data_IF_435902677246
#
_entry.id   IF_435902677246
#
_cell.length_a   1.000
_cell.length_b   1.000
_cell.length_c   1.000
_cell.angle_alpha   90.00
_cell.angle_beta   90.00
_cell.angle_gamma   90.00
#
_symmetry.space_group_name_H-M   'P 1'
#
loop_
_entity.id
_entity.type
_entity.pdbx_description
1 polymer ?
#
# COMPACT_ATOMS: atom_id res chain seq x y z
N UNK A 1 11.07 3.29 -21.47
CA UNK A 1 10.96 3.20 -20.13
C UNK A 1 10.47 1.47 -19.68
N UNK A 2 11.29 1.55 -18.55
CA UNK A 2 11.20 0.19 -17.69
C UNK A 2 9.75 0.43 -17.09
N UNK A 3 9.18 -0.79 -16.47
CA UNK A 3 8.13 -0.88 -15.53
C UNK A 3 8.56 -1.41 -14.46
N UNK A 4 8.90 -1.16 -13.10
CA UNK A 4 8.81 -2.28 -11.93
C UNK A 4 8.49 -3.68 -12.28
N UNK A 5 8.51 -4.61 -12.10
CA UNK A 5 8.49 -5.91 -11.77
C UNK A 5 7.56 -5.95 -11.15
N UNK A 6 7.07 -5.56 -10.00
CA UNK A 6 5.82 -5.39 -9.07
C UNK A 6 4.85 -5.34 -9.94
N UNK A 7 4.58 -4.39 -10.34
CA UNK A 7 3.31 -3.51 -11.13
C UNK A 7 3.01 -4.63 -12.26
N UNK A 8 1.78 -5.11 -12.17
CA UNK A 8 1.43 -6.05 -13.30
C UNK A 8 0.37 -5.38 -14.41
N UNK A 9 -0.42 -4.16 -14.03
CA UNK A 9 -0.97 -3.34 -14.44
C UNK A 9 -0.27 -2.55 -15.54
N UNK A 10 -0.33 -2.85 -17.23
CA UNK A 10 0.88 -2.14 -18.23
C UNK A 10 -0.16 -0.62 -18.11
N UNK A 11 0.88 0.24 -18.33
CA UNK A 11 1.07 1.79 -17.90
C UNK A 11 -0.16 2.03 -18.86
N UNK A 12 -0.57 1.75 -20.24
CA UNK A 12 -1.73 2.36 -20.91
C UNK A 12 -3.57 2.15 -20.32
N UNK A 13 -2.91 1.41 -19.21
CA UNK A 13 -4.25 0.90 -18.49
C UNK A 13 -4.13 1.72 -17.15
N UNK A 14 -3.50 2.44 -16.87
CA UNK A 14 -2.94 3.43 -16.11
C UNK A 14 -3.40 4.69 -16.31
N UNK A 15 -3.67 5.65 -15.24
CA UNK A 15 -4.19 7.16 -15.73
C UNK A 15 -2.65 8.26 -15.26
N UNK A 16 -2.02 8.66 -16.16
CA UNK A 16 -1.16 8.94 -16.10
C UNK A 16 -1.39 10.62 -15.86
N UNK A 17 -0.51 10.98 -14.61
CA UNK A 17 -0.47 12.23 -14.01
C UNK A 17 0.32 13.45 -14.94
N UNK A 18 0.07 14.03 -15.12
CA UNK A 18 0.78 15.42 -16.38
C UNK A 18 0.32 16.50 -15.91
N UNK A 19 -0.77 16.78 -15.07
CA UNK A 19 -1.01 18.31 -14.61
C UNK A 19 -2.02 17.97 -13.12
N UNK A 20 -1.20 18.74 -12.44
CA UNK A 20 -1.67 18.70 -11.14
C UNK A 20 -3.26 19.07 -10.69
N UNK A 21 -3.36 20.30 -11.46
CA UNK A 21 -4.87 20.40 -11.10
C UNK A 21 -6.15 19.78 -12.07
N UNK A 22 -5.51 19.75 -13.07
CA UNK A 22 -6.84 18.60 -13.80
C UNK A 22 -6.53 17.29 -12.83
N UNK A 23 -5.39 16.42 -12.49
CA UNK A 23 -5.41 15.62 -11.23
C UNK A 23 -6.40 16.20 -10.55
N UNK A 24 -6.30 16.94 -9.40
CA UNK A 24 -6.79 17.63 -8.16
C UNK A 24 -8.56 18.01 -8.75
N UNK A 25 -9.36 18.38 -10.14
CA UNK A 25 -10.16 18.43 -10.24
C UNK A 25 -10.78 17.07 -10.80
N UNK A 26 -10.31 16.33 -11.24
CA UNK A 26 -10.59 14.81 -11.11
C UNK A 26 -10.77 14.19 -10.16
N UNK A 27 -10.06 13.73 -9.24
CA UNK A 27 -10.26 13.41 -7.87
C UNK A 27 -11.55 14.47 -7.03
N UNK A 28 -11.72 15.74 -7.05
CA UNK A 28 -12.53 16.15 -5.73
C UNK A 28 -13.76 16.27 -6.85
N UNK A 29 -13.94 15.99 -7.76
CA UNK A 29 -15.30 16.19 -8.75
C UNK A 29 -15.71 14.88 -8.54
N UNK A 30 -14.78 13.59 -8.84
CA UNK A 30 -15.33 12.33 -8.24
C UNK A 30 -16.07 11.88 -6.88
N UNK A 31 -15.22 12.97 -6.11
CA UNK A 31 -15.56 12.86 -4.46
C UNK A 31 -16.81 14.06 -4.46
N UNK A 32 -16.72 15.30 -5.04
CA UNK A 32 -18.31 15.73 -4.86
C UNK A 32 -19.54 14.94 -5.71
N UNK A 33 -19.13 13.70 -6.32
CA UNK A 33 -20.13 12.99 -7.07
C UNK A 33 -20.54 12.40 -6.34
N UNK A 34 -19.88 11.39 -5.25
CA UNK A 34 -20.05 10.22 -4.35
C UNK A 34 -21.12 10.80 -3.67
N UNK A 35 -22.71 10.03 -3.58
CA UNK A 35 -23.07 10.36 -2.83
C UNK A 35 -23.12 9.62 -0.96
N UNK A 36 -21.47 9.36 -1.31
CA UNK A 36 -21.05 8.42 0.02
C UNK A 36 -20.39 9.64 0.82
N UNK A 37 -20.74 10.82 1.55
CA UNK A 37 -20.26 11.72 2.05
C UNK A 37 -19.19 10.97 3.08
N UNK A 38 -17.94 11.47 3.32
CA UNK A 38 -17.40 11.22 4.30
C UNK A 38 -17.59 10.96 5.69
N UNK A 39 -19.11 11.33 6.07
CA UNK A 39 -19.68 11.65 6.73
C UNK A 39 -20.65 10.05 7.46
N UNK A 40 -20.71 9.08 6.32
CA UNK A 40 -21.89 8.42 6.91
C UNK A 40 -21.27 6.44 6.55
N UNK A 41 -20.52 5.91 7.22
CA UNK A 41 -20.41 4.48 7.56
C UNK A 41 -21.36 4.32 8.23
N UNK A 42 -22.48 3.69 7.75
CA UNK A 42 -23.65 3.50 8.21
C UNK A 42 -23.09 2.44 9.59
N UNK A 43 -23.46 2.56 11.12
CA UNK A 43 -23.58 1.84 11.36
C UNK A 43 -24.31 0.69 11.59
N UNK A 44 -25.07 0.59 10.46
CA UNK A 44 -26.07 -0.25 10.39
C UNK A 44 -25.12 -1.51 9.35
N UNK A 45 -24.41 -0.98 8.37
CA UNK A 45 -23.49 -1.43 7.25
C UNK A 45 -22.41 -2.80 8.20
N UNK A 46 -22.00 -1.54 9.29
CA UNK A 46 -20.49 -2.03 10.17
C UNK A 46 -20.73 -3.74 10.83
N UNK A 47 -22.86 -3.75 11.26
CA UNK A 47 -22.91 -4.85 11.55
C UNK A 47 -23.12 -5.87 10.44
N UNK A 48 -23.26 -5.95 9.77
CA UNK A 48 -23.72 -6.50 8.26
C UNK A 48 -21.99 -6.89 7.85
N UNK A 49 -21.15 -6.22 7.81
CA UNK A 49 -19.53 -6.01 7.43
C UNK A 49 -18.96 -6.91 8.67
N UNK A 50 -19.32 -7.19 9.70
CA UNK A 50 -18.64 -7.17 10.88
C UNK A 50 -17.29 -6.06 10.64
N UNK A 51 -17.38 -5.28 10.69
CA UNK A 51 -16.37 -4.38 10.47
C UNK A 51 -16.19 -3.48 11.26
N UNK A 52 -15.13 -2.94 12.14
CA UNK A 52 -14.85 -1.67 13.29
C UNK A 52 -15.85 -0.95 12.88
N UNK A 53 -17.01 -0.27 13.85
CA UNK A 53 -18.02 1.33 13.91
C UNK A 53 -16.83 2.36 14.02
N UNK A 54 -17.17 2.56 12.80
CA UNK A 54 -16.26 4.08 12.40
C UNK A 54 -17.47 5.35 13.24
N UNK A 55 -16.97 6.41 13.95
CA UNK A 55 -17.46 7.40 14.39
C UNK A 55 -17.36 8.69 13.25
N UNK A 56 -18.71 9.03 12.97
CA UNK A 56 -18.77 9.81 11.47
C UNK A 56 -18.05 11.46 11.96
N UNK A 57 -17.20 11.79 11.10
CA UNK A 57 -16.25 12.99 11.18
C UNK A 57 -14.94 12.97 12.11
N UNK A 58 -14.51 11.20 12.19
CA UNK A 58 -13.01 11.07 13.01
C UNK A 58 -11.77 11.87 11.49
N UNK A 59 -10.81 11.87 12.09
CA UNK A 59 -9.84 13.06 11.35
C UNK A 59 -9.07 11.74 10.30
N UNK A 60 -9.80 10.24 10.42
CA UNK A 60 -9.39 9.23 9.32
C UNK A 60 -8.81 8.02 10.23
N UNK A 61 -8.87 7.91 11.96
CA UNK A 61 -8.12 7.32 12.73
C UNK A 61 -9.19 6.37 13.37
N UNK A 62 -8.74 4.85 13.61
CA UNK A 62 -9.75 4.20 14.19
C UNK A 62 -10.73 4.40 15.54
N UNK A 63 -10.06 4.43 15.85
CA UNK A 63 -10.83 5.43 17.77
C UNK A 63 -9.64 6.23 18.43
N UNK A 64 -10.08 7.53 18.77
CA UNK A 64 -9.18 8.54 19.57
C UNK A 64 -9.48 8.18 21.04
N UNK A 65 -10.28 7.24 21.40
CA UNK A 65 -10.43 6.97 23.25
C UNK A 65 -10.12 6.05 24.19
N UNK A 66 -9.54 5.26 23.05
CA UNK A 66 -8.72 4.07 23.79
C UNK A 66 -7.71 4.19 23.49
N UNK A 67 -6.58 3.81 24.39
CA UNK A 67 -4.99 3.20 24.77
C UNK A 67 -4.64 2.41 23.30
N UNK A 68 -5.54 1.41 23.46
CA UNK A 68 -5.36 0.11 22.30
C UNK A 68 -6.58 0.16 21.46
N UNK A 69 -6.13 -0.56 20.06
CA UNK A 69 -6.84 -0.95 19.16
C UNK A 69 -7.40 -2.21 18.69
N UNK A 70 -8.71 -2.86 19.06
CA UNK A 70 -8.54 -4.27 18.42
C UNK A 70 -9.13 -4.09 16.90
N UNK A 71 -8.34 -4.69 15.64
CA UNK A 71 -8.64 -4.70 14.62
C UNK A 71 -8.91 -5.94 13.98
N UNK A 72 -9.83 -6.24 13.40
CA UNK A 72 -10.20 -7.41 12.62
C UNK A 72 -10.30 -7.49 10.96
N UNK A 73 -9.71 -8.07 10.19
CA UNK A 73 -10.13 -8.63 9.16
C UNK A 73 -10.50 -9.54 8.61
N UNK A 74 -11.52 -9.86 7.91
CA UNK A 74 -12.10 -11.00 7.63
C UNK A 74 -12.44 -11.24 6.22
N UNK A 75 -11.45 -11.61 5.88
CA UNK A 75 -10.98 -11.91 3.93
C UNK A 75 -11.94 -13.07 3.50
N UNK A 76 -12.88 -12.98 2.96
CA UNK A 76 -13.71 -13.83 2.50
C UNK A 76 -13.66 -14.10 1.00
N UNK A 77 -13.89 -15.81 0.15
CA UNK A 77 -14.03 -15.37 -1.21
C UNK A 77 -14.77 -14.49 -1.49
N UNK A 78 -14.87 -14.05 -2.47
CA UNK A 78 -15.76 -13.25 -3.62
C UNK A 78 -16.89 -14.03 -3.97
N UNK A 79 -17.98 -13.45 -4.24
CA UNK A 79 -19.45 -14.44 -4.05
C UNK A 79 -19.01 -14.57 -5.99
N UNK A 80 -19.10 -15.25 -6.04
CA UNK A 80 -19.72 -16.04 -8.23
C UNK A 80 -20.72 -15.15 -8.11
N UNK A 81 -20.99 -14.74 -8.86
CA UNK A 81 -22.61 -14.25 -9.65
C UNK A 81 -22.85 -15.74 -9.84
N UNK A 82 -24.09 -16.46 -9.23
CA UNK A 82 -25.03 -17.36 -10.05
C UNK A 82 -25.45 -16.77 -11.22
N UNK A 83 -24.87 -17.23 -12.56
CA UNK A 83 -25.65 -16.86 -13.59
C UNK A 83 -27.05 -17.39 -13.40
N UNK A 84 -27.48 -16.75 -13.37
CA UNK A 84 -29.12 -17.32 -13.68
C UNK A 84 -29.53 -17.37 -14.98
N UNK A 85 -29.19 -18.92 -15.27
CA UNK A 85 -29.76 -19.43 -16.33
C UNK A 85 -31.13 -19.34 -16.30
N UNK A 86 -32.15 -18.43 -16.71
CA UNK A 86 -33.56 -18.88 -17.67
C UNK A 86 -33.35 -19.32 -18.32
N UNK A 87 -33.60 -20.67 -18.77
CA UNK A 87 -34.28 -21.50 -19.81
C UNK A 87 -35.31 -22.72 -18.80
N UNK A 88 -36.66 -22.75 -19.52
CA UNK A 88 -37.48 -23.54 -19.24
C UNK A 88 -36.97 -24.73 -19.65
N UNK A 89 -37.44 -25.72 -18.36
CA UNK A 89 -37.93 -27.08 -18.30
C UNK A 89 -36.81 -28.41 -19.38
N UNK A 90 -36.50 -29.09 -18.98
CA UNK A 90 -36.79 -30.83 -19.41
C UNK A 90 -36.22 -31.60 -17.71
N UNK A 91 -36.70 -32.98 -18.06
CA UNK A 91 -36.89 -34.05 -16.86
C UNK A 91 -35.98 -34.53 -17.53
N UNK A 92 -34.36 -34.30 -16.51
CA UNK A 92 -33.76 -35.54 -17.34
C UNK A 92 -33.03 -36.26 -15.77
N UNK A 93 -32.47 -37.49 -15.53
CA UNK A 93 -32.56 -38.44 -14.16
C UNK A 93 -31.13 -38.20 -13.69
N UNK A 94 -31.41 -38.27 -12.40
CA UNK A 94 -29.81 -38.42 -11.62
C UNK A 94 -28.92 -39.02 -11.76
N UNK A 95 -27.76 -38.69 -12.44
CA UNK A 95 -26.60 -39.38 -12.52
C UNK A 95 -25.47 -38.75 -10.87
N UNK A 96 -25.15 -39.42 -10.49
CA UNK A 96 -24.16 -39.31 -8.99
C UNK A 96 -23.22 -38.90 -9.75
N UNK A 97 -22.15 -37.81 -10.18
CA UNK A 97 -21.25 -37.24 -10.34
C UNK A 97 -20.56 -36.45 -9.24
N UNK A 98 -19.27 -36.77 -8.82
CA UNK A 98 -18.62 -36.48 -7.25
C UNK A 98 -18.32 -35.38 -7.88
N UNK A 99 -18.21 -34.10 -6.76
CA UNK A 99 -18.01 -32.73 -7.21
C UNK A 99 -15.91 -32.82 -6.77
N UNK A 100 -15.68 -33.09 -8.22
CA UNK A 100 -14.16 -32.48 -8.01
C UNK A 100 -14.25 -30.91 -6.80
N UNK A 101 -13.69 -30.89 -5.92
CA UNK A 101 -13.62 -29.97 -4.82
C UNK A 101 -12.20 -29.14 -5.45
N UNK A 102 -12.40 -28.72 -6.67
CA UNK A 102 -11.51 -26.76 -6.68
C UNK A 102 -11.18 -27.22 -5.31
N UNK A 103 -10.03 -27.11 -5.14
CA UNK A 103 -9.45 -26.88 -3.75
C UNK A 103 -9.54 -25.12 -3.30
N UNK A 104 -10.57 -24.89 -2.56
CA UNK A 104 -11.03 -23.69 -2.83
C UNK A 104 -9.99 -22.67 -1.46
N UNK A 105 -9.62 -21.49 -2.30
CA UNK A 105 -8.82 -21.01 -0.78
C UNK A 105 -9.72 -20.61 -0.15
N UNK A 106 -9.34 -21.17 0.97
CA UNK A 106 -10.19 -20.79 2.35
C UNK A 106 -9.64 -19.18 2.65
N UNK A 107 -11.15 -18.36 2.98
CA UNK A 107 -10.74 -17.09 3.39
C UNK A 107 -9.84 -17.45 4.71
N UNK A 108 -9.07 -15.97 5.34
CA UNK A 108 -8.85 -15.32 6.26
C UNK A 108 -8.96 -14.55 7.10
N UNK A 109 -9.07 -14.91 8.57
CA UNK A 109 -9.55 -14.20 9.81
C UNK A 109 -8.08 -13.55 10.81
N UNK A 110 -8.08 -11.95 10.63
CA UNK A 110 -6.76 -11.87 10.90
C UNK A 110 -7.23 -10.79 12.45
N UNK A 111 -7.01 -11.09 13.44
CA UNK A 111 -6.91 -10.18 14.14
C UNK A 111 -5.79 -9.86 15.24
N UNK A 112 -5.46 -8.46 15.12
CA UNK A 112 -4.39 -7.88 15.63
C UNK A 112 -4.55 -6.51 16.96
N UNK A 113 -3.97 -6.78 17.91
CA UNK A 113 -4.52 -5.47 18.87
C UNK A 113 -2.79 -4.97 19.28
N UNK A 114 -3.44 -3.03 18.83
CA UNK A 114 -2.23 -2.50 18.73
C UNK A 114 -2.49 -1.33 19.81
N UNK A 115 -1.21 -0.81 20.38
CA UNK A 115 -0.88 0.17 21.19
C UNK A 115 -1.43 1.79 20.11
N UNK A 116 -1.48 2.37 21.38
CA UNK A 116 -1.47 4.09 20.41
C UNK A 116 -1.21 4.92 21.49
N UNK A 117 -0.88 6.01 20.96
CA UNK A 117 -0.80 7.30 21.81
C UNK A 117 -2.01 8.09 21.58
N UNK A 118 -3.01 8.37 22.40
CA UNK A 118 -3.93 8.92 22.28
C UNK A 118 -3.58 10.76 23.03
N UNK A 119 -2.94 10.46 23.83
CA UNK A 119 -2.15 11.80 23.97
C UNK A 119 -1.04 12.38 23.00
N UNK A 120 -0.88 12.22 22.50
CA UNK A 120 0.00 12.53 21.89
C UNK A 120 -0.35 13.67 20.89
N UNK A 121 -1.34 13.40 19.92
CA UNK A 121 -2.30 14.20 19.47
C UNK A 121 -2.78 15.66 19.97
N UNK A 122 -2.77 15.66 21.47
CA UNK A 122 -3.34 16.86 22.30
C UNK A 122 -1.98 17.46 22.58
N UNK A 123 -0.84 17.17 23.22
CA UNK A 123 0.13 17.86 23.55
C UNK A 123 1.56 17.93 22.95
N UNK A 124 1.96 17.01 21.70
CA UNK A 124 3.01 17.23 21.09
C UNK A 124 1.85 17.81 19.42
N UNK A 125 2.08 18.87 18.79
CA UNK A 125 1.73 19.69 17.58
C UNK A 125 2.27 18.79 16.47
N UNK A 126 1.44 18.21 15.72
CA UNK A 126 1.88 17.62 14.44
C UNK A 126 1.98 16.36 14.96
N UNK A 127 2.23 15.58 15.71
CA UNK A 127 2.19 13.93 16.19
C UNK A 127 0.98 13.42 16.15
N UNK A 128 0.82 12.72 14.40
CA UNK A 128 -0.13 11.86 14.11
C UNK A 128 0.20 10.52 13.58
N UNK A 129 1.02 9.97 14.04
CA UNK A 129 1.69 9.01 13.87
C UNK A 129 1.81 8.33 15.14
N UNK A 130 0.73 8.46 16.51
CA UNK A 130 1.01 8.20 17.33
C UNK A 130 -0.59 6.90 17.14
N UNK A 131 -1.51 7.31 16.18
CA UNK A 131 -2.35 6.65 16.54
C UNK A 131 -2.53 5.71 15.04
N UNK A 132 -4.06 4.94 15.14
CA UNK A 132 -4.05 3.72 14.31
C UNK A 132 -4.98 4.21 12.94
N UNK A 133 -4.54 4.83 11.76
CA UNK A 133 -5.14 4.95 10.32
C UNK A 133 -5.67 4.15 9.65
N UNK A 134 -7.05 4.20 9.32
CA UNK A 134 -7.58 3.48 8.24
C UNK A 134 -7.21 3.06 7.53
N UNK A 135 -6.40 3.82 6.36
CA UNK A 135 -6.25 3.87 4.98
C UNK A 135 -4.68 2.37 4.92
N UNK A 136 -3.94 2.63 6.29
CA UNK A 136 -3.51 1.23 6.40
C UNK A 136 -4.29 -0.47 6.95
N UNK A 137 -5.23 -0.23 7.21
CA UNK A 137 -6.16 -1.45 7.32
C UNK A 137 -6.65 -1.39 6.32
N UNK A 138 -7.38 -0.50 5.10
CA UNK A 138 -8.18 -0.73 4.32
C UNK A 138 -6.60 -1.59 2.97
N UNK A 139 -6.05 -0.65 2.92
CA UNK A 139 -4.48 -1.55 2.14
C UNK A 139 -4.09 -2.48 2.50
N UNK A 140 -4.33 -2.95 3.56
CA UNK A 140 -3.69 -4.48 4.40
C UNK A 140 -5.14 -5.02 3.57
N UNK A 141 -6.12 -4.91 3.87
CA UNK A 141 -7.32 -5.36 3.42
C UNK A 141 -7.36 -5.88 1.74
N UNK A 142 -7.24 -4.62 1.04
CA UNK A 142 -6.81 -4.88 -0.38
C UNK A 142 -5.74 -5.75 -0.88
N UNK A 143 -4.73 -5.89 0.28
CA UNK A 143 -3.16 -6.82 0.01
C UNK A 143 -3.89 -8.23 0.18
N UNK A 144 -4.59 -8.04 1.10
CA UNK A 144 -5.03 -9.55 1.31
C UNK A 144 -5.79 -10.30 0.40
N UNK A 145 -6.61 -9.67 -0.56
CA UNK A 145 -7.77 -10.28 -1.29
C UNK A 145 -7.14 -10.03 -2.88
N UNK A 146 -5.95 -9.26 -3.09
CA UNK A 146 -4.41 -9.56 -4.15
C UNK A 146 -4.00 -11.08 -3.95
N UNK A 147 -3.49 -11.00 -2.68
CA UNK A 147 -2.90 -12.85 -2.15
C UNK A 147 -3.88 -13.91 -2.45
N UNK A 148 -4.77 -13.84 -1.76
CA UNK A 148 -5.81 -14.94 -1.73
C UNK A 148 -6.74 -15.17 -2.51
N UNK A 149 -7.03 -14.43 -3.51
CA UNK A 149 -8.21 -14.25 -4.58
C UNK A 149 -7.67 -13.49 -6.00
N UNK A 150 -6.39 -13.98 -6.06
CA UNK A 150 -6.02 -13.71 -7.26
C UNK A 150 -6.58 -13.72 -8.56
N UNK A 151 -7.09 -12.82 -9.32
CA UNK A 151 -8.07 -13.28 -10.66
C UNK A 151 -7.01 -14.24 -11.34
N UNK A 152 -7.80 -15.12 -11.42
CA UNK A 152 -7.42 -16.57 -12.58
C UNK A 152 -7.24 -15.30 -14.32
N UNK A 153 -6.35 -14.48 -14.55
CA UNK A 153 -6.11 -14.19 -15.75
C UNK A 153 -5.83 -14.91 -17.05
N UNK A 154 -6.79 -15.62 -17.28
CA UNK A 154 -6.22 -16.25 -19.05
C UNK A 154 -5.60 -17.65 -19.03
N UNK A 155 -5.22 -18.86 -17.89
CA UNK A 155 -5.28 -20.30 -18.28
C UNK A 155 -6.10 -21.05 -19.04
N UNK A 156 -6.65 -20.26 -20.12
CA UNK A 156 -7.70 -20.81 -21.17
C UNK A 156 -6.95 -20.95 -22.84
N UNK A 157 -6.15 -22.33 -22.40
CA UNK A 157 -5.27 -22.30 -23.72
C UNK A 157 -6.07 -22.31 -24.98
N UNK A 158 -7.36 -21.95 -25.11
CA UNK A 158 -7.99 -21.59 -26.65
C UNK A 158 -8.22 -20.40 -27.03
N UNK A 159 -7.79 -19.43 -27.86
CA UNK A 159 -8.16 -18.87 -28.48
C UNK A 159 -9.56 -18.41 -28.92
N UNK A 160 -9.86 -16.73 -28.15
CA UNK A 160 -10.92 -16.47 -28.06
C UNK A 160 -11.50 -15.81 -27.66
N UNK A 161 -11.50 -14.12 -27.27
CA UNK A 161 -12.19 -13.10 -26.94
C UNK A 161 -11.89 -12.57 -25.57
N UNK A 162 -10.61 -11.60 -25.59
CA UNK A 162 -10.12 -11.10 -24.23
C UNK A 162 -11.44 -10.57 -23.58
N UNK A 163 -11.98 -11.40 -22.48
CA UNK A 163 -12.88 -10.98 -21.53
C UNK A 163 -12.00 -9.85 -20.68
N UNK A 164 -13.01 -8.35 -21.17
CA UNK A 164 -12.31 -6.98 -20.48
C UNK A 164 -12.70 -7.29 -19.09
N UNK A 165 -13.92 -8.32 -19.13
CA UNK A 165 -14.10 -8.50 -17.20
C UNK A 165 -13.28 -9.01 -16.52
N UNK A 166 -12.49 -9.84 -16.59
CA UNK A 166 -11.25 -10.78 -15.76
C UNK A 166 -10.69 -9.62 -14.84
N UNK A 167 -10.75 -9.42 -14.01
CA UNK A 167 -10.02 -8.25 -12.86
C UNK A 167 -8.77 -9.17 -13.31
N UNK A 168 -7.61 -8.15 -13.27
CA UNK A 168 -6.32 -8.86 -12.82
C UNK A 168 -5.86 -7.76 -11.00
N UNK A 169 -5.18 -8.33 -10.16
CA UNK A 169 -4.21 -8.02 -9.00
C UNK A 169 -3.44 -6.64 -9.79
N UNK A 170 -3.07 -5.93 -9.16
CA UNK A 170 -2.54 -4.69 -9.63
C UNK A 170 -0.81 -5.01 -8.98
N UNK A 171 -0.57 -6.00 -8.27
CA UNK A 171 0.70 -6.68 -7.99
C UNK A 171 1.19 -7.54 -8.09
N UNK A 172 2.36 -7.79 -8.79
CA UNK A 172 3.04 -9.50 -8.08
C UNK A 172 2.71 -9.78 -6.59
N UNK A 173 1.86 -10.14 -6.41
CA UNK A 173 1.76 -10.76 -4.65
C UNK A 173 3.11 -11.70 -4.54
N UNK A 174 3.51 -12.86 -5.85
CA UNK A 174 4.02 -13.89 -5.34
C UNK A 174 5.28 -13.43 -5.55
N UNK A 175 5.78 -12.52 -6.55
CA UNK A 175 7.54 -11.56 -6.14
C UNK A 175 7.01 -10.71 -4.56
N UNK A 176 6.20 -10.01 -4.62
CA UNK A 176 6.07 -9.59 -3.45
C UNK A 176 6.23 -10.23 -1.88
N UNK A 177 5.63 -10.75 -1.82
CA UNK A 177 5.87 -11.99 -0.97
C UNK A 177 6.86 -12.95 -0.60
N UNK A 178 7.53 -13.33 -1.52
CA UNK A 178 8.45 -14.06 -1.99
C UNK A 178 9.86 -13.57 -1.52
N UNK A 179 10.35 -12.10 -1.82
CA UNK A 179 11.62 -11.83 -2.49
C UNK A 179 11.61 -10.33 -2.04
N UNK A 180 10.89 -9.42 -2.30
CA UNK A 180 10.74 -8.42 -2.73
C UNK A 180 11.17 -7.40 -1.22
N UNK A 181 11.99 -6.43 -1.00
CA UNK A 181 12.27 -5.14 0.06
C UNK A 181 11.45 -4.24 0.16
N UNK A 182 10.54 -3.77 1.09
CA UNK A 182 9.33 -3.11 1.66
C UNK A 182 10.09 -1.89 2.08
N UNK A 183 10.07 -0.55 1.87
CA UNK A 183 10.24 0.19 2.72
C UNK A 183 8.88 0.98 3.10
N UNK A 184 8.07 1.32 4.40
CA UNK A 184 7.32 1.70 4.84
C UNK A 184 7.30 2.94 5.28
N UNK A 185 7.34 4.21 4.46
CA UNK A 185 7.63 5.57 5.46
C UNK A 185 6.22 5.83 6.00
N UNK A 186 7.06 6.79 7.10
CA UNK A 186 5.26 7.17 7.91
C UNK A 186 4.38 5.43 8.48
N UNK A 187 4.99 4.84 9.28
CA UNK A 187 4.37 3.53 9.68
C UNK A 187 3.64 3.76 10.75
N UNK A 188 3.84 4.66 11.75
CA UNK A 188 3.27 5.41 12.85
C UNK A 188 2.94 4.32 13.62
N UNK A 189 2.23 3.31 13.79
CA UNK A 189 2.29 2.61 14.69
C UNK A 189 2.39 0.95 14.31
N UNK A 190 3.02 1.13 12.73
CA UNK A 190 3.70 -0.05 12.44
C UNK A 190 2.17 -1.06 11.78
N UNK A 191 0.70 -0.69 11.95
CA UNK A 191 -0.47 -1.24 11.94
C UNK A 191 -0.27 -2.34 10.14
N UNK A 192 -0.14 -1.84 9.40
CA UNK A 192 0.46 -2.10 7.97
C UNK A 192 1.17 -3.35 7.96
N UNK A 193 2.22 -3.51 8.40
CA UNK A 193 3.43 -4.45 8.37
C UNK A 193 3.12 -5.74 9.36
N UNK A 194 2.28 -5.04 10.31
CA UNK A 194 1.58 -5.90 11.06
C UNK A 194 0.49 -6.81 10.96
N UNK A 195 -0.30 -6.04 9.98
CA UNK A 195 -1.55 -6.32 9.28
C UNK A 195 -1.21 -7.55 8.30
N UNK A 196 0.35 -7.69 7.55
CA UNK A 196 0.76 -8.01 6.37
C UNK A 196 1.80 -9.47 6.32
N UNK A 197 2.00 -9.33 7.98
CA UNK A 197 2.80 -10.45 8.25
C UNK A 197 2.86 -11.72 8.17
N UNK A 198 1.39 -11.98 8.27
CA UNK A 198 0.97 -13.64 7.48
C UNK A 198 0.71 -13.79 6.20
N UNK A 199 1.13 -12.50 5.32
CA UNK A 199 1.29 -12.47 4.01
C UNK A 199 2.54 -13.32 3.91
N UNK A 200 3.61 -13.51 4.53
CA UNK A 200 5.20 -14.19 4.13
C UNK A 200 5.50 -15.37 4.14
N UNK A 201 5.56 -16.86 3.35
CA UNK A 201 5.96 -17.52 3.52
C UNK A 201 7.31 -18.12 4.28
N UNK A 202 7.33 -19.28 5.40
CA UNK A 202 8.28 -19.06 5.84
C UNK A 202 9.93 -19.09 5.46
N UNK A 203 9.93 -19.63 4.03
CA UNK A 203 11.18 -19.38 3.42
C UNK A 203 11.06 -18.71 2.14
N UNK A 204 9.95 -17.45 2.74
CA UNK A 204 10.26 -15.95 1.93
C UNK A 204 11.81 -15.29 2.62
N UNK A 205 12.53 -14.61 1.45
CA UNK A 205 13.28 -13.58 1.52
C UNK A 205 12.87 -12.34 1.31
N UNK A 206 11.82 -11.74 1.32
CA UNK A 206 11.31 -10.58 1.36
C UNK A 206 11.66 -10.17 3.19
N UNK A 207 11.44 -8.93 2.94
CA UNK A 207 12.02 -7.91 3.90
C UNK A 207 10.71 -6.38 4.43
N UNK A 208 10.60 -6.60 5.35
CA UNK A 208 9.94 -5.08 5.40
C UNK A 208 10.28 -4.21 6.43
N UNK A 209 11.16 -3.22 5.61
CA UNK A 209 11.74 -1.35 6.88
C UNK A 209 10.42 -1.40 7.11
N UNK A 210 10.15 -1.15 8.68
CA UNK A 210 9.08 -0.22 9.08
C UNK A 210 9.83 1.02 9.22
N UNK A 211 9.36 2.56 8.91
CA UNK A 211 10.16 3.34 9.19
C UNK A 211 9.36 4.71 9.82
N UNK A 212 9.77 5.56 10.46
CA UNK A 212 9.38 6.63 10.66
C UNK A 212 10.37 7.23 11.39
N UNK A 213 9.94 9.02 12.34
CA UNK A 213 10.39 9.82 12.88
C UNK A 213 11.06 8.67 14.34
N UNK A 214 12.02 9.58 15.15
CA UNK A 214 12.08 9.04 15.98
C UNK A 214 11.61 8.23 17.41
N UNK A 215 10.41 9.25 17.54
CA UNK A 215 9.22 9.25 18.57
C UNK A 215 8.91 8.19 18.50
N UNK A 216 8.43 7.71 17.53
CA UNK A 216 7.68 6.72 16.71
C UNK A 216 8.15 5.16 16.90
N UNK A 217 9.66 5.24 16.86
CA UNK A 217 10.33 4.05 16.97
C UNK A 217 10.08 3.05 18.11
N UNK A 218 9.23 3.56 19.24
CA UNK A 218 9.60 3.28 20.23
C UNK A 218 7.87 2.19 20.43
N UNK A 219 7.15 2.67 19.77
CA UNK A 219 5.56 2.46 19.78
C UNK A 219 5.29 1.62 18.66
N UNK A 220 6.02 1.31 17.24
CA UNK A 220 6.50 0.03 16.59
C UNK A 220 6.59 -0.55 16.94
N UNK A 221 8.37 -0.87 17.58
CA UNK A 221 8.71 -1.68 18.31
C UNK A 221 8.27 -2.55 19.58
N UNK A 222 7.32 -1.75 20.08
CA UNK A 222 6.38 -2.44 21.46
C UNK A 222 4.90 -2.91 20.08
N UNK A 223 4.29 -2.60 19.32
CA UNK A 223 3.32 -3.12 18.48
C UNK A 223 3.81 -4.43 17.93
N UNK A 224 4.61 -4.43 17.26
CA UNK A 224 5.38 -5.79 16.56
C UNK A 224 6.28 -6.76 17.95
N UNK A 225 6.34 -6.72 19.00
CA UNK A 225 6.77 -7.60 20.22
C UNK A 225 5.53 -8.18 20.65
N UNK A 226 4.52 -7.39 20.60
CA UNK A 226 3.26 -7.48 21.10
C UNK A 226 2.31 -8.39 20.26
N UNK A 227 3.05 -8.10 19.47
CA UNK A 227 1.82 -9.51 17.65
C UNK A 227 2.75 -10.35 17.56
N UNK A 228 4.06 -11.11 18.70
CA UNK A 228 4.78 -11.92 18.78
C UNK A 228 5.74 -12.00 16.96
N UNK A 229 5.96 -10.66 16.41
CA UNK A 229 7.05 -10.47 15.09
C UNK A 229 8.08 -10.12 15.45
N UNK A 230 9.07 -10.76 14.98
CA UNK A 230 10.48 -10.90 14.81
C UNK A 230 10.90 -9.52 14.13
N UNK A 231 11.41 -8.89 15.37
CA UNK A 231 12.15 -7.76 14.21
C UNK A 231 13.41 -7.43 15.11
N UNK A 232 14.50 -6.61 13.78
CA UNK A 232 15.78 -5.84 14.29
C UNK A 232 15.88 -4.43 14.60
N UNK A 233 16.41 -3.54 15.50
CA UNK A 233 16.77 -2.24 15.18
C UNK A 233 18.12 -2.57 14.93
N UNK A 234 18.10 -1.52 13.94
CA UNK A 234 19.70 -1.20 13.03
C UNK A 234 19.96 -2.26 12.19
N UNK A 235 21.56 -2.25 11.68
CA UNK A 235 22.35 -2.20 10.64
C UNK A 235 22.49 -4.04 11.12
N UNK A 236 22.03 -4.76 10.24
CA UNK A 236 22.23 -6.46 10.46
C UNK A 236 23.58 -7.03 11.12
N UNK A 237 23.70 -7.38 11.58
CA UNK A 237 24.75 -8.06 12.22
C UNK A 237 25.06 -9.39 11.81
N UNK A 238 26.31 -10.06 11.65
CA UNK A 238 26.46 -11.00 10.39
C UNK A 238 25.76 -12.37 11.06
N UNK A 239 25.74 -12.26 12.59
CA UNK A 239 25.63 -13.16 13.12
C UNK A 239 24.28 -13.84 13.55
N UNK A 240 23.15 -13.02 13.30
CA UNK A 240 22.06 -12.98 13.64
C UNK A 240 21.42 -13.78 12.12
N UNK A 241 20.23 -14.31 12.81
CA UNK A 241 18.81 -14.71 11.67
C UNK A 241 18.18 -13.57 11.35
N UNK A 242 18.46 -13.06 10.00
CA UNK A 242 17.89 -11.76 9.86
C UNK A 242 16.18 -11.93 9.89
N UNK A 243 16.31 -10.73 10.54
CA UNK A 243 14.33 -10.51 10.85
C UNK A 243 13.83 -10.37 9.82
N UNK A 244 12.03 -10.68 9.49
CA UNK A 244 11.97 -10.03 8.55
C UNK A 244 11.60 -8.54 8.39
N UNK A 245 10.88 -7.98 9.35
CA UNK A 245 10.92 -6.68 10.33
C UNK A 245 11.92 -5.89 10.29
N UNK A 246 12.35 -4.69 10.31
CA UNK A 246 13.20 -3.81 10.61
C UNK A 246 13.03 -2.89 10.95
N UNK A 247 13.24 -2.02 11.87
CA UNK A 247 12.62 -0.52 12.76
C UNK A 247 13.59 0.27 12.22
N UNK A 248 13.84 1.10 11.99
CA UNK A 248 14.71 2.44 11.61
C UNK A 248 14.12 3.58 11.94
N UNK A 249 14.86 4.46 11.56
CA UNK A 249 14.55 6.04 11.62
C UNK A 249 14.60 6.24 10.08
N UNK A 250 13.67 7.19 9.92
CA UNK A 250 13.42 7.78 8.50
C UNK A 250 13.10 9.43 8.84
N UNK A 251 13.78 10.45 9.33
CA UNK A 251 13.66 11.79 9.77
C UNK A 251 13.25 11.78 8.11
N UNK A 252 12.37 12.68 7.62
CA UNK A 252 12.16 13.53 6.59
C UNK A 252 13.22 14.77 6.42
N UNK A 253 12.77 15.53 7.12
CA UNK A 253 13.77 16.79 7.42
C UNK A 253 14.91 16.37 6.80
N UNK A 254 15.45 15.82 7.64
CA UNK A 254 17.09 15.54 7.89
C UNK A 254 17.62 15.03 6.45
N UNK A 255 16.58 13.81 5.65
CA UNK A 255 16.65 13.89 4.17
C UNK A 255 16.58 14.87 3.22
N UNK A 256 15.59 16.07 3.64
CA UNK A 256 15.62 17.09 2.48
C UNK A 256 17.05 17.73 3.28
N UNK A 257 17.26 18.35 4.21
CA UNK A 257 18.18 19.22 4.50
C UNK A 257 19.51 18.50 4.04
N UNK A 258 19.67 17.28 3.98
CA UNK A 258 21.09 16.29 3.13
C UNK A 258 21.39 16.71 1.86
N UNK A 259 20.28 16.49 1.43
CA UNK A 259 19.20 16.76 -0.05
C UNK A 259 19.46 18.31 -0.53
N UNK A 260 19.30 19.17 0.00
CA UNK A 260 19.49 20.41 -0.41
C UNK A 260 21.09 20.71 0.17
N UNK A 261 21.71 20.51 0.77
CA UNK A 261 23.18 20.34 0.88
C UNK A 261 24.25 19.79 -0.21
N UNK A 262 23.52 18.61 -1.11
CA UNK A 262 24.00 17.84 -1.99
C UNK A 262 23.68 18.93 -3.22
N UNK A 263 22.28 19.55 -3.30
CA UNK A 263 22.35 19.66 -4.85
C UNK A 263 22.88 21.73 -4.59
N UNK A 264 23.12 22.44 -3.48
CA UNK A 264 23.66 23.82 -3.21
C UNK A 264 25.32 23.45 -3.22
N UNK A 265 25.85 22.21 -3.07
CA UNK A 265 27.35 22.12 -3.79
C UNK A 265 27.97 20.61 -4.27
N UNK A 266 27.77 20.47 -5.17
CA UNK A 266 27.46 19.50 -6.32
C UNK A 266 29.37 19.12 -6.28
N UNK A 267 29.33 18.18 -5.64
CA UNK A 267 30.64 17.52 -5.82
C UNK A 267 31.24 16.70 -6.47
N UNK A 268 32.32 16.96 -7.16
CA UNK A 268 32.69 15.83 -8.37
C UNK A 268 32.50 14.45 -8.00
N UNK A 269 32.21 13.77 -8.76
CA UNK A 269 31.28 12.78 -8.70
C UNK A 269 32.73 11.23 -8.30
N UNK A 270 32.68 11.12 -7.25
CA UNK A 270 33.62 10.21 -6.77
C UNK A 270 32.94 9.17 -6.46
N UNK A 271 33.05 8.12 -7.19
CA UNK A 271 32.00 6.74 -6.97
C UNK A 271 32.65 6.08 -5.97
N UNK A 272 32.12 6.11 -4.87
CA UNK A 272 31.99 4.55 -3.90
C UNK A 272 31.24 5.03 -2.77
N UNK A 273 30.29 3.78 -3.31
CA UNK A 273 29.54 3.21 -2.44
C UNK A 273 28.52 4.01 -1.17
N UNK A 274 27.97 4.72 -1.53
CA UNK A 274 26.68 4.04 -0.22
C UNK A 274 25.64 3.10 -1.43
N UNK A 275 25.76 1.78 -0.67
CA UNK A 275 25.42 0.44 -0.52
C UNK A 275 23.90 0.94 0.07
N UNK A 276 23.28 1.29 -1.21
CA UNK A 276 21.63 1.57 -1.08
C UNK A 276 20.79 0.43 -0.96
N UNK A 277 20.50 0.52 -0.01
CA UNK A 277 19.36 -0.01 0.70
C UNK A 277 18.19 -0.05 -0.61
N UNK A 278 18.46 -1.01 -1.49
CA UNK A 278 17.35 -1.07 -2.64
C UNK A 278 16.22 -1.27 -2.18
N UNK A 279 15.29 -0.73 -2.83
CA UNK A 279 13.67 -1.25 -2.59
C UNK A 279 12.81 -1.59 -3.87
N UNK A 280 12.31 -2.40 -3.43
CA UNK A 280 11.57 -2.90 -4.79
C UNK A 280 10.05 -2.03 -5.08
N UNK A 281 9.51 -1.69 -3.37
CA UNK A 281 8.52 -1.21 -2.90
C UNK A 281 8.97 -0.28 -2.01
N UNK A 282 8.18 0.89 -2.22
CA UNK A 282 8.31 1.99 -0.94
C UNK A 282 6.70 2.61 -1.32
N UNK A 283 5.94 2.38 0.09
CA UNK A 283 4.98 2.70 0.85
C UNK A 283 4.68 3.91 1.33
N UNK A 284 3.83 4.82 1.11
CA UNK A 284 4.06 6.55 2.09
C UNK A 284 2.07 5.85 2.04
N UNK A 285 1.80 6.07 3.05
CA UNK A 285 0.16 5.73 3.59
C UNK A 285 -0.46 6.55 4.44
N UNK A 286 -1.17 7.47 3.73
CA UNK A 286 -1.42 8.54 4.72
C UNK A 286 -0.98 9.56 5.19
N UNK A 287 0.09 9.53 5.11
CA UNK A 287 1.41 11.04 4.46
C UNK A 287 1.09 12.26 4.34
N UNK A 288 -0.39 12.30 3.77
CA UNK A 288 -0.67 13.62 3.14
C UNK A 288 -1.38 14.63 4.22
N UNK A 289 -0.86 15.18 5.17
CA UNK A 289 -1.58 15.52 6.47
C UNK A 289 -1.26 16.61 6.55
N UNK A 290 -0.14 17.34 5.69
CA UNK A 290 0.71 18.71 6.42
C UNK A 290 1.64 19.25 4.89
N UNK A 291 0.91 20.14 4.39
CA UNK A 291 1.92 20.63 3.45
C UNK A 291 3.54 20.81 3.66
N UNK A 292 3.69 21.21 4.90
CA UNK A 292 5.33 21.56 5.26
C UNK A 292 6.11 20.27 5.04
N UNK A 293 5.26 18.90 4.59
CA UNK A 293 5.99 17.76 5.06
C UNK A 293 6.34 17.03 3.40
N UNK A 294 5.13 17.68 2.56
CA UNK A 294 5.75 17.23 0.83
C UNK A 294 6.64 17.40 0.49
N UNK A 295 7.44 18.32 0.11
CA UNK A 295 8.71 18.45 -0.12
C UNK A 295 9.78 17.49 0.88
N UNK A 296 9.84 17.23 1.84
CA UNK A 296 10.70 16.33 3.02
C UNK A 296 10.18 14.98 2.74
N UNK A 297 9.08 14.57 2.21
CA UNK A 297 8.15 13.19 1.73
C UNK A 297 9.43 12.97 0.38
N UNK A 298 8.43 13.90 -0.34
CA UNK A 298 8.94 13.66 -1.97
C UNK A 298 10.44 13.47 -2.01
N UNK A 299 11.36 14.25 -1.31
CA UNK A 299 12.68 14.06 -1.72
C UNK A 299 13.02 12.74 -0.42
N UNK A 300 13.02 11.99 0.15
CA UNK A 300 12.74 11.17 0.84
C UNK A 300 12.74 9.66 -0.37
N UNK A 301 11.51 9.68 -0.92
CA UNK A 301 10.73 8.59 -1.83
C UNK A 301 12.35 8.88 -3.08
N UNK A 302 12.69 10.33 -3.54
CA UNK A 302 13.48 10.61 -3.94
C UNK A 302 14.82 9.76 -4.07
N UNK A 303 15.04 9.62 -2.73
CA UNK A 303 16.55 9.20 -1.85
C UNK A 303 16.64 7.68 -2.05
N UNK A 304 15.14 7.06 -1.64
CA UNK A 304 15.36 5.53 -1.85
C UNK A 304 14.95 4.79 -2.92
N UNK A 305 14.58 5.48 -3.81
CA UNK A 305 13.80 5.70 -5.45
C UNK A 305 15.16 4.82 -6.44
N UNK A 306 15.16 4.10 -6.48
CA UNK A 306 16.37 3.36 -7.38
C UNK A 306 15.87 3.41 -8.99
N UNK A 307 16.61 3.86 -9.71
CA UNK A 307 16.86 3.71 -10.92
C UNK A 307 17.53 2.42 -11.98
N UNK A 308 17.24 1.73 -12.71
CA UNK A 308 17.70 0.90 -13.30
C UNK A 308 19.37 1.40 -13.86
N UNK A 309 20.21 0.65 -12.81
CA UNK A 309 21.38 0.46 -13.43
C UNK A 309 22.22 -0.20 -14.41
N UNK A 310 22.86 0.54 -16.10
CA UNK A 310 23.43 -1.10 -16.46
C UNK A 310 23.96 -2.16 -15.86
N UNK A 311 23.77 -3.40 -16.17
CA UNK A 311 24.23 -4.26 -15.39
C UNK A 311 25.70 -4.33 -15.13
N UNK A 312 26.32 -4.09 -14.02
CA UNK A 312 27.73 -3.98 -13.85
C UNK A 312 28.53 -5.72 -13.85
N UNK A 313 29.29 -5.75 -14.77
CA UNK A 313 29.89 -7.02 -15.18
C UNK A 313 30.26 -7.78 -14.09
N UNK A 314 29.85 -6.86 -12.71
CA UNK A 314 30.46 -7.84 -11.53
C UNK A 314 29.02 -8.35 -10.86
N UNK A 315 28.10 -7.78 -10.90
CA UNK A 315 26.35 -8.16 -10.16
C UNK A 315 25.59 -8.68 -11.19
N UNK A 316 25.39 -10.02 -10.92
CA UNK A 316 24.56 -10.73 -11.24
C UNK A 316 22.74 -10.81 -10.73
N UNK A 317 22.44 -9.55 -10.38
CA UNK A 317 21.42 -9.03 -10.02
C UNK A 317 21.08 -8.06 -10.80
N UNK A 318 19.93 -8.56 -11.86
CA UNK A 318 19.45 -7.64 -12.76
C UNK A 318 18.81 -6.52 -11.81
N UNK A 319 18.98 -5.13 -12.31
CA UNK A 319 18.23 -3.67 -11.59
C UNK A 319 17.40 -3.38 -12.01
N UNK A 320 16.39 -2.90 -11.37
CA UNK A 320 14.91 -3.00 -11.83
C UNK A 320 14.40 -1.19 -11.15
N UNK A 321 13.51 -0.68 -11.81
CA UNK A 321 13.15 0.38 -11.03
C UNK A 321 12.25 0.10 -9.98
N UNK A 322 12.65 1.22 -8.48
CA UNK A 322 11.93 0.87 -7.63
C UNK A 322 9.93 1.36 -7.89
N UNK A 323 9.50 0.62 -7.44
CA UNK A 323 7.93 0.88 -7.30
C UNK A 323 7.32 1.66 -6.24
N UNK A 324 6.87 3.03 -6.45
CA UNK A 324 6.23 3.84 -4.86
C UNK A 324 4.79 3.48 -5.60
N UNK A 325 4.35 3.44 -4.30
CA UNK A 325 2.66 3.62 -3.95
C UNK A 325 2.59 4.55 -2.87
N UNK A 326 1.63 5.35 -3.40
CA UNK A 326 1.44 6.05 -2.46
C UNK A 326 -0.36 6.35 -1.97
N UNK A 327 -0.59 6.10 -1.01
CA UNK A 327 -2.11 5.90 -0.61
C UNK A 327 -2.41 7.35 0.21
N UNK A 328 -3.27 7.62 -0.07
CA UNK A 328 -4.34 8.74 0.46
C UNK A 328 -5.74 8.99 0.20
N UNK A 329 -6.25 9.44 2.05
CA UNK A 329 -7.61 9.54 1.58
C UNK A 329 -7.79 11.44 1.60
N UNK A 330 -8.42 11.24 0.59
CA UNK A 330 -8.76 12.55 0.17
C UNK A 330 -9.44 13.74 1.11
N UNK A 331 -8.79 14.73 2.07
CA UNK A 331 -8.93 15.62 2.77
C UNK A 331 -8.89 17.42 2.40
N UNK A 332 -7.97 17.56 1.93
CA UNK A 332 -7.70 18.99 1.54
C UNK A 332 -7.13 18.66 -0.21
N UNK A 333 -7.70 19.64 -1.24
CA UNK A 333 -7.32 19.98 -2.33
C UNK A 333 -6.06 20.55 -2.57
N UNK A 334 -6.04 21.30 -1.51
CA UNK A 334 -4.14 22.00 -1.68
C UNK A 334 -3.08 21.27 -0.96
N UNK A 335 -3.02 20.34 -0.44
CA UNK A 335 -2.06 19.17 0.16
C UNK A 335 -2.02 18.88 -0.84
N UNK A 336 -3.27 18.30 -1.91
CA UNK A 336 -3.16 17.09 -2.84
C UNK A 336 -2.22 17.66 -3.95
N UNK A 337 -2.99 19.06 -4.17
CA UNK A 337 -2.38 19.81 -5.67
C UNK A 337 -0.79 19.78 -5.32
N UNK A 338 -0.27 20.26 -4.20
CA UNK A 338 1.17 20.79 -3.66
C UNK A 338 1.61 19.47 -3.90
N UNK A 339 1.24 18.25 -3.30
CA UNK A 339 2.11 17.23 -3.63
C UNK A 339 2.13 16.60 -4.94
N UNK A 340 0.95 16.74 -6.00
CA UNK A 340 1.56 16.73 -7.40
C UNK A 340 2.01 17.24 -8.06
N UNK A 341 1.88 18.34 -7.96
CA UNK A 341 2.88 19.56 -8.49
C UNK A 341 3.92 19.55 -8.04
N UNK A 342 4.67 19.10 -6.97
CA UNK A 342 6.19 19.15 -6.38
C UNK A 342 6.67 17.78 -6.66
N UNK A 343 5.60 16.42 -7.04
CA UNK A 343 6.14 15.54 -7.64
C UNK A 343 6.66 15.54 -9.26
N UNK A 344 5.77 16.00 -10.04
CA UNK A 344 5.62 16.29 -11.28
C UNK A 344 7.00 17.18 -11.60
N UNK A 345 6.92 18.16 -10.37
CA UNK A 345 8.40 18.60 -10.61
C UNK A 345 9.89 17.71 -10.24
N UNK A 346 9.75 16.88 -9.97
CA UNK A 346 11.11 15.83 -10.23
C UNK A 346 11.13 15.21 -11.95
N UNK A 347 10.56 15.62 -12.54
CA UNK A 347 10.49 15.55 -14.30
C UNK A 347 11.98 15.64 -14.65
N UNK A 348 12.51 15.38 -15.08
CA UNK A 348 11.78 13.96 -16.25
C UNK A 348 12.43 12.32 -15.90
N UNK A 349 12.40 12.49 -14.52
CA UNK A 349 13.24 11.48 -13.93
C UNK A 349 12.39 10.54 -13.57
N UNK A 350 11.10 11.14 -13.09
CA UNK A 350 9.75 9.98 -12.63
C UNK A 350 8.70 10.21 -13.61
N UNK A 351 7.99 9.18 -13.94
CA UNK A 351 6.61 9.14 -14.37
C UNK A 351 5.43 8.43 -12.95
N UNK A 352 4.63 9.04 -13.29
CA UNK A 352 3.50 9.31 -12.33
C UNK A 352 2.36 8.97 -12.87
N UNK A 353 1.48 7.84 -12.05
CA UNK A 353 0.64 7.52 -12.42
C UNK A 353 -0.51 6.99 -11.20
N UNK A 354 -2.08 7.65 -11.73
CA UNK A 354 -3.17 7.22 -10.83
C UNK A 354 -3.69 5.72 -10.94
N UNK A 355 -3.83 5.01 -9.90
CA UNK A 355 -4.34 3.96 -10.55
C UNK A 355 -5.54 3.33 -10.00
N UNK A 356 -6.58 3.14 -11.44
CA UNK A 356 -8.24 3.44 -11.64
C UNK A 356 -8.48 2.54 -10.41
N UNK A 357 -9.49 3.03 -10.29
CA UNK A 357 -10.72 1.82 -8.89
C UNK A 357 -11.01 0.81 -9.38
N UNK A 358 -10.94 0.16 -11.02
CA UNK A 358 -10.97 -1.06 -11.38
C UNK A 358 -10.17 -2.09 -10.77
N UNK A 359 -9.04 -1.40 -10.61
CA UNK A 359 -7.67 -2.19 -9.94
C UNK A 359 -8.14 -2.49 -8.21
N UNK A 360 -8.81 -1.71 -7.64
CA UNK A 360 -8.52 -1.96 -6.35
C UNK A 360 -9.74 -2.51 -6.09
N UNK A 361 -9.96 -3.60 -6.53
CA UNK A 361 -11.10 -4.20 -6.29
C UNK A 361 -12.73 -3.78 -5.77
N UNK A 362 -13.11 -3.09 -6.82
CA UNK A 362 -14.38 -2.14 -6.77
C UNK A 362 -15.36 -3.31 -6.95
N UNK A 363 -15.58 -4.55 -7.29
CA UNK A 363 -16.32 -5.91 -7.26
C UNK A 363 -16.31 -6.34 -5.40
N UNK A 364 -15.92 -6.03 -4.76
CA UNK A 364 -15.82 -6.22 -3.47
C UNK A 364 -16.30 -5.30 -2.31
N UNK A 365 -16.61 -4.15 -3.11
CA UNK A 365 -17.15 -2.82 -1.98
C UNK A 365 -16.10 -2.40 -1.26
N UNK A 366 -14.64 -2.72 -0.87
CA UNK A 366 -13.55 -2.64 -0.23
C UNK A 366 -13.86 -0.87 -0.16
N UNK A 367 -13.46 -0.26 0.94
CA UNK A 367 -13.12 1.31 1.07
C UNK A 367 -12.24 1.89 0.11
N UNK A 368 -11.02 1.15 0.31
CA UNK A 368 -9.81 1.95 -0.61
C UNK A 368 -10.35 2.19 -2.34
N UNK A 369 -11.26 1.83 -2.54
CA UNK A 369 -11.63 1.63 -3.64
C UNK A 369 -12.54 2.52 -4.32
N UNK A 370 -13.05 3.19 -2.87
CA UNK A 370 -14.19 5.01 -3.18
C UNK A 370 -13.34 5.64 -3.13
N UNK A 371 -14.13 6.64 -3.67
CA UNK A 371 -13.95 8.32 -4.70
C UNK A 371 -13.35 8.74 -3.34
N UNK A 372 -13.11 8.59 -1.72
CA UNK A 372 -12.39 9.01 -0.76
C UNK A 372 -10.82 8.37 -0.74
N UNK A 373 -10.80 8.31 -1.19
CA UNK A 373 -9.29 7.59 -1.10
C UNK A 373 -8.61 7.45 -2.41
N UNK A 374 -7.29 7.75 -2.89
CA UNK A 374 -6.40 8.00 -4.15
C UNK A 374 -5.28 7.32 -4.08
N UNK A 375 -4.69 6.33 -4.68
CA UNK A 375 -3.59 5.07 -5.15
C UNK A 375 -2.80 5.69 -6.01
N UNK A 376 -1.70 6.50 -6.03
CA UNK A 376 -0.96 7.16 -6.89
C UNK A 376 0.44 5.97 -7.33
N UNK A 377 0.52 5.38 -8.18
CA UNK A 377 1.71 5.20 -8.10
C UNK A 377 2.83 5.73 -8.77
N UNK A 378 4.74 5.68 -9.34
CA UNK A 378 5.55 5.96 -9.59
C UNK A 378 6.83 5.23 -9.73
N UNK A 379 7.55 5.75 -10.68
CA UNK A 379 8.80 5.20 -10.73
C UNK A 379 9.97 6.22 -11.26
N UNK A 380 10.97 6.11 -11.08
CA UNK A 380 12.32 6.67 -11.63
C UNK A 380 12.74 6.03 -13.26
N UNK A 381 12.34 7.02 -14.02
CA UNK A 381 12.84 6.60 -15.45
C UNK A 381 14.26 6.03 -16.03
#
# INVERSE_FOLDING_TARGET
>A
MKIPPLLRVPPDRLVRVTDPDEEVFALYTGLAGSSERASEFDAAKSKQAHRHPTRAGSLGFVDSGASTVVIRLEIRPPVQPSHRQSVAGHNIKKGRKGKASLTGQKGRDIEVELKQDIFATKYRSGDTGSIVWRASIDLAELLWYELLFPSLGGASAHGGVEDEDCWTGFLDMGRLTSSSRILELGAGTGCLSILCEGMFPPDSSASWNVSDQFDLLAIIARNLAHSRIAFSTGLPSREQPRARHTVEEVDWMEVEKQWLREHANPRPNNEQAKGLSRYDLILAVDCLYNESLILPLLRTIDHFASIQAPSHPSSDVPTHPTLVLVVSELRSSEVVEAFVRHWLALGPTWSIFRLPAAYLRSDLNLNIAKSHYVVWCGWKN
#
